data_IF_899812174139
#
_entry.id   IF_899812174139
#
_cell.length_a   1.000
_cell.length_b   1.000
_cell.length_c   1.000
_cell.angle_alpha   90.00
_cell.angle_beta   90.00
_cell.angle_gamma   90.00
#
_symmetry.space_group_name_H-M   'P 1'
#
loop_
_entity.id
_entity.type
_entity.pdbx_description
1 polymer ?
#
# COMPACT_ATOMS: atom_id res chain seq x y z
N UNK A 1 12.54 17.96 -18.17
CA UNK A 1 12.22 18.78 -17.04
C UNK A 1 10.59 17.48 -16.68
N UNK A 2 10.60 17.28 -15.37
CA UNK A 2 9.21 16.48 -15.18
C UNK A 2 8.10 17.74 -15.29
N UNK A 3 6.79 17.53 -15.60
CA UNK A 3 5.82 18.21 -15.46
C UNK A 3 5.16 18.03 -14.22
N UNK A 4 5.38 18.73 -13.28
CA UNK A 4 4.71 19.20 -11.96
C UNK A 4 3.04 19.24 -12.41
N UNK A 5 2.22 18.79 -10.96
CA UNK A 5 0.61 18.86 -11.28
C UNK A 5 0.54 20.33 -11.25
N UNK A 6 1.21 21.31 -10.43
CA UNK A 6 1.07 22.65 -10.59
C UNK A 6 0.69 23.21 -12.09
N UNK A 7 1.99 22.57 -12.99
CA UNK A 7 2.05 22.73 -13.99
C UNK A 7 1.09 22.65 -14.92
N UNK A 8 0.48 21.59 -14.69
CA UNK A 8 -0.87 21.05 -15.46
C UNK A 8 -2.03 22.26 -15.08
N UNK A 9 -1.90 22.56 -13.86
CA UNK A 9 -3.35 23.10 -13.82
C UNK A 9 -2.99 24.44 -13.92
N UNK A 10 -2.06 24.93 -13.88
CA UNK A 10 -1.36 26.43 -14.51
C UNK A 10 -1.61 26.10 -16.63
N UNK A 11 -2.00 25.14 -17.10
CA UNK A 11 -1.99 24.83 -18.45
C UNK A 11 -3.37 24.63 -18.33
N UNK A 12 -4.13 24.33 -17.85
CA UNK A 12 -5.68 23.75 -18.38
C UNK A 12 -6.69 25.03 -17.57
N UNK A 13 -6.04 26.07 -16.61
CA UNK A 13 -6.90 26.26 -15.88
C UNK A 13 -8.09 26.02 -15.55
N UNK A 14 -8.51 25.16 -14.79
CA UNK A 14 -9.57 24.33 -14.38
C UNK A 14 -10.65 25.14 -13.69
N UNK A 15 -11.76 25.18 -13.60
CA UNK A 15 -12.67 25.85 -13.20
C UNK A 15 -13.35 24.86 -11.39
N UNK A 16 -11.82 24.67 -10.26
CA UNK A 16 -12.54 23.94 -9.17
C UNK A 16 -14.14 24.03 -8.52
N UNK A 17 -14.83 23.61 -8.22
CA UNK A 17 -15.89 23.51 -7.31
C UNK A 17 -15.60 24.28 -5.98
N UNK A 18 -16.53 24.65 -5.58
CA UNK A 18 -16.58 25.47 -4.21
C UNK A 18 -15.92 24.06 -2.90
N UNK A 19 -16.11 23.33 -3.26
CA UNK A 19 -15.11 22.04 -2.23
C UNK A 19 -13.81 22.01 -2.56
N UNK A 20 -13.35 22.33 -3.77
CA UNK A 20 -12.27 21.93 -4.05
C UNK A 20 -11.53 23.31 -4.44
N UNK A 21 -11.75 24.58 -4.08
CA UNK A 21 -11.11 25.73 -4.28
C UNK A 21 -10.10 25.63 -2.90
N UNK A 22 -10.29 25.34 -2.11
CA UNK A 22 -9.65 25.23 -0.88
C UNK A 22 -8.09 24.45 -1.33
N UNK A 23 -8.85 23.27 -1.97
CA UNK A 23 -7.18 22.27 -1.93
C UNK A 23 -6.55 22.70 -3.73
N UNK A 24 -7.00 23.36 -4.26
CA UNK A 24 -6.43 24.19 -5.34
C UNK A 24 -5.73 24.57 -4.66
N UNK A 25 -6.11 25.64 -3.72
CA UNK A 25 -5.25 26.91 -2.85
C UNK A 25 -3.95 25.99 -2.81
N UNK A 26 -4.12 25.43 -2.15
CA UNK A 26 -2.99 24.44 -1.36
C UNK A 26 -1.98 24.23 -2.13
N UNK A 27 -2.96 23.58 -2.80
CA UNK A 27 -1.88 23.07 -4.20
C UNK A 27 -1.52 23.95 -4.93
N UNK A 28 -1.57 24.95 -5.33
CA UNK A 28 -0.75 26.08 -5.93
C UNK A 28 0.08 26.53 -5.01
N UNK A 29 -0.03 27.17 -3.53
CA UNK A 29 1.34 27.26 -2.60
C UNK A 29 1.85 26.35 -2.38
N UNK A 30 1.72 25.02 -2.89
CA UNK A 30 2.71 24.22 -2.22
C UNK A 30 2.60 23.62 -1.05
N UNK A 31 1.38 23.62 -0.38
CA UNK A 31 1.23 23.34 0.73
C UNK A 31 0.36 22.27 0.62
N UNK A 32 0.15 21.50 -0.24
CA UNK A 32 -0.20 19.94 -0.04
C UNK A 32 0.38 19.06 0.82
N UNK A 33 0.07 18.54 1.67
CA UNK A 33 0.40 17.17 2.48
C UNK A 33 1.01 16.37 1.52
N UNK A 34 1.89 16.25 1.37
CA UNK A 34 2.61 14.83 0.73
C UNK A 34 2.44 13.82 1.77
N UNK A 35 1.37 12.68 1.22
CA UNK A 35 1.16 11.32 1.93
C UNK A 35 2.12 10.64 1.52
N UNK A 36 2.83 10.21 2.22
CA UNK A 36 4.28 9.42 2.43
C UNK A 36 3.19 7.92 2.00
N UNK A 37 3.75 7.52 0.52
CA UNK A 37 3.42 6.26 0.44
C UNK A 37 4.20 5.23 0.75
N UNK A 38 3.64 3.71 0.60
CA UNK A 38 4.69 2.66 1.38
C UNK A 38 5.52 2.73 0.36
N UNK A 39 5.82 3.06 -0.51
CA UNK A 39 6.92 2.91 -1.31
C UNK A 39 7.93 4.07 -0.69
N UNK A 40 7.30 5.52 -1.17
CA UNK A 40 8.21 6.30 -0.36
C UNK A 40 8.99 6.20 0.68
N UNK A 41 8.14 5.55 1.69
CA UNK A 41 8.83 5.22 3.25
C UNK A 41 9.79 3.66 3.07
N UNK A 42 9.45 3.07 1.81
CA UNK A 42 10.33 1.79 2.26
C UNK A 42 11.82 2.60 1.04
N UNK A 43 11.56 3.32 0.43
CA UNK A 43 12.76 3.89 -0.51
C UNK A 43 13.80 4.93 0.60
N UNK A 44 12.84 5.48 1.19
CA UNK A 44 14.09 6.06 2.12
C UNK A 44 14.80 5.12 3.20
N UNK A 45 13.99 4.68 3.63
CA UNK A 45 14.53 3.32 4.39
C UNK A 45 15.75 2.83 3.72
N UNK A 46 15.68 2.36 2.44
CA UNK A 46 16.33 1.45 1.55
C UNK A 46 17.51 2.44 1.62
N UNK A 47 17.60 3.67 1.47
CA UNK A 47 18.46 4.62 0.92
C UNK A 47 19.52 4.97 2.38
N UNK A 48 19.00 4.73 3.64
CA UNK A 48 19.46 5.27 4.42
C UNK A 48 20.19 3.92 5.33
N UNK A 49 19.85 2.76 5.04
CA UNK A 49 20.34 1.59 4.97
C UNK A 49 21.53 1.71 4.51
N UNK A 50 21.36 1.71 2.73
CA UNK A 50 22.43 1.44 1.83
C UNK A 50 23.49 2.25 2.00
N UNK A 51 23.28 3.75 2.70
CA UNK A 51 24.54 4.44 2.94
C UNK A 51 25.29 4.01 4.17
N UNK A 52 24.50 3.87 5.32
CA UNK A 52 25.53 2.74 6.57
C UNK A 52 26.02 1.79 5.61
N UNK A 53 26.41 1.02 4.95
CA UNK A 53 27.01 0.01 4.35
C UNK A 53 28.14 0.82 3.45
N UNK A 54 27.69 1.42 2.78
CA UNK A 54 28.70 2.30 1.92
C UNK A 54 29.55 2.74 2.86
N UNK A 55 29.26 3.74 4.18
CA UNK A 55 30.13 3.97 5.54
C UNK A 55 31.31 3.18 6.10
N UNK A 56 30.75 1.86 6.12
CA UNK A 56 31.72 0.97 6.77
C UNK A 56 30.56 0.38 8.42
N UNK A 57 29.62 1.43 8.68
CA UNK A 57 29.09 1.44 9.90
C UNK A 57 28.26 0.22 10.05
N UNK A 58 27.62 -0.68 8.97
CA UNK A 58 27.05 -1.84 9.07
C UNK A 58 27.74 -2.63 8.20
N UNK A 59 27.51 -4.13 8.36
CA UNK A 59 27.71 -5.40 7.17
C UNK A 59 26.33 -5.37 6.76
N UNK A 60 26.43 -6.06 5.43
CA UNK A 60 25.47 -6.22 4.53
C UNK A 60 24.71 -7.45 4.99
N UNK A 61 24.89 -8.19 5.85
CA UNK A 61 24.03 -9.18 7.25
C UNK A 61 23.30 -8.33 7.69
N UNK A 62 24.20 -7.02 8.49
CA UNK A 62 23.08 -6.37 9.43
C UNK A 62 22.36 -5.31 8.23
N UNK A 63 22.57 -5.51 7.42
CA UNK A 63 22.05 -4.16 6.46
C UNK A 63 20.53 -5.13 6.11
N UNK A 64 20.44 -6.64 5.69
CA UNK A 64 19.12 -7.37 5.27
C UNK A 64 18.62 -7.12 6.60
N UNK A 65 18.94 -7.51 7.38
CA UNK A 65 18.23 -7.32 8.80
C UNK A 65 17.18 -6.19 9.11
N UNK A 66 18.09 -4.76 9.21
CA UNK A 66 17.57 -3.56 9.61
C UNK A 66 16.57 -3.23 8.26
N UNK A 67 16.99 -3.94 7.45
CA UNK A 67 16.01 -3.45 6.07
C UNK A 67 14.09 -4.52 6.10
N UNK A 68 14.72 -5.70 6.65
CA UNK A 68 13.39 -6.42 6.69
C UNK A 68 12.66 -5.52 8.16
N UNK A 69 13.32 -5.40 8.79
CA UNK A 69 12.71 -4.71 10.18
C UNK A 69 12.01 -2.95 9.87
N UNK A 70 12.92 -2.20 9.26
CA UNK A 70 12.02 -1.05 8.85
C UNK A 70 11.06 -1.52 7.94
N UNK A 71 10.98 -2.32 6.89
CA UNK A 71 9.83 -2.43 6.21
C UNK A 71 8.82 -3.11 6.84
N UNK A 72 8.76 -3.68 7.96
CA UNK A 72 7.92 -4.73 8.77
C UNK A 72 6.96 -3.21 9.60
N UNK A 73 8.04 -2.57 10.09
CA UNK A 73 7.33 -1.20 10.76
C UNK A 73 6.55 -0.32 10.14
N UNK A 74 7.67 0.04 8.67
CA UNK A 74 6.66 1.14 7.67
C UNK A 74 5.43 0.63 7.14
N UNK A 75 5.42 -1.08 7.55
CA UNK A 75 3.55 -1.47 6.92
C UNK A 75 2.77 -1.58 8.21
N UNK A 76 3.62 -2.11 9.94
CA UNK A 76 3.20 -1.50 10.56
C UNK A 76 2.28 -0.10 11.06
N UNK A 77 2.89 0.76 10.46
CA UNK A 77 2.72 2.58 10.73
C UNK A 77 1.65 2.35 9.43
N UNK A 78 1.56 2.40 8.51
CA UNK A 78 0.40 2.56 7.55
C UNK A 78 -0.93 1.79 7.83
N UNK A 79 -0.93 0.31 8.57
CA UNK A 79 -2.09 -0.31 9.07
C UNK A 79 -2.47 0.23 10.01
N UNK A 80 -1.71 1.21 11.32
CA UNK A 80 -2.40 1.57 12.31
C UNK A 80 -2.74 3.15 11.97
N UNK A 81 -1.88 3.55 11.09
CA UNK A 81 -2.77 4.87 10.96
C UNK A 81 -3.82 4.72 10.09
N UNK A 82 -4.44 4.04 9.49
CA UNK A 82 -5.33 3.69 8.56
C UNK A 82 -5.15 4.05 6.69
N UNK A 83 -3.42 4.53 6.53
CA UNK A 83 -3.63 5.53 5.69
C UNK A 83 -3.50 4.59 4.40
N UNK A 84 -3.15 2.85 4.28
CA UNK A 84 -3.21 2.58 3.07
C UNK A 84 -4.54 2.25 2.50
N UNK A 85 -4.36 2.31 1.38
CA UNK A 85 -5.18 2.51 0.28
C UNK A 85 -5.80 0.81 -0.60
N UNK A 86 -7.12 0.80 0.03
CA UNK A 86 -6.78 -1.16 -0.69
C UNK A 86 -6.35 -1.64 -1.63
N UNK A 87 -6.24 -1.09 -2.78
CA UNK A 87 -5.44 -1.38 -3.71
C UNK A 87 -3.75 -1.32 -3.60
N UNK A 88 -3.48 -0.67 -2.55
CA UNK A 88 -1.70 -0.41 -2.55
C UNK A 88 -1.78 -1.65 -1.59
N UNK A 89 -2.99 -2.60 -0.43
CA UNK A 89 -2.75 -3.27 0.40
C UNK A 89 -2.26 -4.81 -0.93
N UNK A 90 -3.57 -4.59 -1.82
CA UNK A 90 -3.42 -5.63 -2.62
C UNK A 90 -1.87 -6.11 -3.52
N UNK A 91 -1.64 -4.78 -4.02
CA UNK A 91 -0.44 -4.61 -4.59
C UNK A 91 0.80 -5.12 -3.83
N UNK A 92 0.90 -4.76 -2.48
CA UNK A 92 1.66 -5.67 -1.58
C UNK A 92 1.87 -6.34 -0.71
N UNK A 93 0.42 -7.11 -0.85
CA UNK A 93 -0.21 -8.19 0.02
C UNK A 93 1.21 -9.17 0.33
N UNK A 94 1.83 -9.68 -1.11
CA UNK A 94 2.91 -10.19 -0.49
C UNK A 94 4.37 -9.56 0.37
N UNK A 95 4.41 -8.83 -0.28
CA UNK A 95 5.64 -7.66 0.75
C UNK A 95 5.00 -7.77 2.43
N UNK A 96 3.77 -7.42 2.73
CA UNK A 96 3.10 -7.11 3.60
C UNK A 96 3.17 -8.66 4.75
N UNK A 97 2.56 -9.64 3.72
CA UNK A 97 2.80 -11.13 4.63
C UNK A 97 4.38 -11.56 4.93
N UNK A 98 4.83 -11.48 4.63
CA UNK A 98 6.45 -12.15 4.60
C UNK A 98 6.96 -11.22 6.10
N UNK A 99 7.05 -10.33 5.97
CA UNK A 99 7.85 -9.76 7.13
C UNK A 99 6.65 -8.96 8.15
N UNK A 100 5.13 -9.13 8.04
CA UNK A 100 4.47 -8.71 9.05
C UNK A 100 4.56 -9.54 10.37
N UNK A 101 4.35 -8.87 11.76
CA UNK A 101 3.95 -9.98 12.87
C UNK A 101 2.15 -9.93 12.55
N UNK A 102 2.28 -10.81 13.59
CA UNK A 102 0.71 -11.75 13.56
C UNK A 102 -0.16 -10.77 13.64
N UNK A 103 0.21 -9.68 14.41
CA UNK A 103 -0.96 -8.72 14.87
C UNK A 103 -1.10 -7.70 13.79
N UNK A 104 -0.13 -7.48 12.60
CA UNK A 104 -0.13 -6.62 11.59
C UNK A 104 -0.66 -7.47 10.50
N UNK A 105 -0.22 -8.78 9.97
CA UNK A 105 -0.98 -9.92 9.52
C UNK A 105 -2.44 -9.35 9.66
N UNK A 106 -2.84 -10.07 11.01
CA UNK A 106 -4.17 -10.13 11.33
C UNK A 106 -5.20 -8.79 10.67
N UNK A 107 -4.60 -7.07 11.00
CA UNK A 107 -5.12 -6.14 10.73
C UNK A 107 -4.78 -5.99 9.23
N UNK A 108 -4.13 -6.78 8.74
CA UNK A 108 -4.04 -6.71 7.22
C UNK A 108 -4.96 -7.69 6.56
N UNK A 109 -5.81 -8.40 7.19
CA UNK A 109 -6.90 -10.05 6.72
C UNK A 109 -7.83 -8.86 7.47
N UNK A 110 -8.26 -7.95 8.28
CA UNK A 110 -9.53 -7.72 8.86
C UNK A 110 -9.53 -6.52 7.21
N UNK A 111 -8.42 -5.65 7.09
CA UNK A 111 -8.12 -4.50 5.92
C UNK A 111 -8.99 -5.08 4.92
N UNK A 112 -8.51 -6.26 4.51
CA UNK A 112 -9.05 -6.77 2.98
C UNK A 112 -10.39 -7.54 2.93
N UNK A 113 -11.41 -8.10 3.88
CA UNK A 113 -12.41 -8.41 4.36
C UNK A 113 -13.22 -7.07 4.55
N UNK A 114 -12.83 -5.83 4.82
CA UNK A 114 -13.60 -4.49 4.77
C UNK A 114 -14.05 -4.42 4.12
N UNK A 115 -15.47 -4.76 3.62
CA UNK A 115 -17.11 -4.13 2.59
C UNK A 115 -16.28 -2.73 2.24
N UNK A 116 -16.37 -2.07 3.19
CA UNK A 116 -16.60 -0.63 2.76
C UNK A 116 -15.54 -0.19 2.36
N UNK A 117 -14.29 -0.86 2.47
CA UNK A 117 -13.14 -0.73 1.76
C UNK A 117 -12.99 -1.59 0.49
N UNK A 118 -13.41 -2.47 0.13
CA UNK A 118 -13.48 -2.76 -1.01
C UNK A 118 -14.62 -2.50 -1.69
N UNK A 119 -15.52 -1.73 -1.64
CA UNK A 119 -16.65 -1.09 -2.04
C UNK A 119 -16.02 -0.03 -2.57
N UNK A 120 -15.47 1.42 -1.61
CA UNK A 120 -14.87 2.08 -2.17
C UNK A 120 -14.34 1.98 -2.96
N UNK A 121 -12.95 1.63 -2.88
CA UNK A 121 -11.80 1.02 -3.79
C UNK A 121 -12.27 0.41 -5.58
N UNK A 122 -13.93 0.36 -5.65
CA UNK A 122 -14.32 -0.61 -6.82
C UNK A 122 -13.18 -0.95 -7.30
N UNK A 123 -12.29 -2.32 -6.39
CA UNK A 123 -11.82 -3.08 -6.67
C UNK A 123 -12.60 -4.25 -7.96
N UNK A 124 -11.85 -4.80 -8.71
CA UNK A 124 -12.48 -6.56 -9.10
C UNK A 124 -12.21 -7.20 -8.67
N UNK A 125 -13.21 -8.58 -8.81
CA UNK A 125 -12.35 -9.90 -8.37
C UNK A 125 -11.58 -10.04 -9.02
N UNK A 126 -11.14 -9.81 -10.37
CA UNK A 126 -10.00 -10.40 -10.92
C UNK A 126 -8.57 -10.00 -10.41
N UNK A 127 -8.79 -8.97 -9.77
CA UNK A 127 -7.67 -8.01 -8.99
C UNK A 127 -7.04 -8.75 -8.02
N UNK A 128 -8.41 -9.35 -6.69
CA UNK A 128 -7.96 -9.90 -6.09
C UNK A 128 -7.17 -10.78 -6.47
N UNK A 129 -7.80 -11.99 -7.13
CA UNK A 129 -7.41 -12.81 -7.72
C UNK A 129 -6.10 -13.60 -8.15
N UNK A 130 -5.37 -11.77 -8.99
CA UNK A 130 -4.36 -11.55 -9.58
C UNK A 130 -3.44 -11.69 -8.44
N UNK A 131 -3.58 -10.74 -7.39
CA UNK A 131 -2.99 -10.91 -5.84
C UNK A 131 -2.76 -11.91 -5.70
N UNK A 132 -3.45 -12.74 -5.21
CA UNK A 132 -3.56 -13.23 -4.65
C UNK A 132 -2.30 -14.90 -4.99
N UNK A 133 -2.59 -15.05 -6.58
CA UNK A 133 -2.09 -15.90 -7.45
C UNK A 133 -0.28 -15.23 -7.28
N UNK A 134 0.10 -14.03 -7.41
CA UNK A 134 1.35 -13.92 -7.21
C UNK A 134 1.87 -13.69 -6.05
N UNK A 135 1.02 -13.83 -4.91
CA UNK A 135 1.04 -14.27 -3.69
C UNK A 135 1.82 -15.60 -3.72
N UNK A 136 1.03 -16.98 -4.28
CA UNK A 136 1.43 -17.90 -4.40
C UNK A 136 2.15 -18.62 -5.25
N UNK A 137 2.27 -18.03 -6.44
CA UNK A 137 3.76 -18.20 -7.54
C UNK A 137 4.83 -18.10 -6.20
N UNK A 138 5.15 -17.50 -5.67
CA UNK A 138 6.44 -16.85 -5.56
C UNK A 138 6.81 -17.24 -3.61
N UNK A 139 6.15 -18.24 -3.76
CA UNK A 139 6.49 -19.40 -2.74
C UNK A 139 7.03 -18.75 -1.19
N UNK A 140 6.39 -17.61 -0.78
CA UNK A 140 6.87 -17.15 0.45
C UNK A 140 6.42 -17.92 1.49
N UNK A 141 7.64 -18.16 2.53
CA UNK A 141 7.47 -19.04 3.65
C UNK A 141 6.55 -19.00 4.74
N UNK A 142 5.62 -19.03 4.07
CA UNK A 142 4.01 -18.57 4.72
C UNK A 142 3.79 -20.17 5.78
N UNK A 143 3.55 -20.00 6.61
CA UNK A 143 3.08 -21.10 7.49
C UNK A 143 2.06 -21.82 7.62
N UNK A 144 1.86 -23.01 7.45
CA UNK A 144 0.33 -23.25 7.30
C UNK A 144 -0.67 -22.80 7.62
N UNK A 145 -0.60 -21.83 8.81
CA UNK A 145 -1.84 -21.49 9.24
C UNK A 145 -2.25 -20.10 8.73
N UNK A 146 -0.98 -19.17 8.59
CA UNK A 146 -1.24 -17.82 7.99
C UNK A 146 -1.87 -18.24 6.55
N UNK A 147 -1.20 -19.57 5.87
CA UNK A 147 -1.78 -19.37 4.72
C UNK A 147 -3.35 -19.76 4.53
N UNK A 148 -3.61 -20.57 5.58
CA UNK A 148 -5.59 -20.92 5.35
C UNK A 148 -6.43 -19.75 5.65
N UNK A 149 -5.56 -18.75 7.09
CA UNK A 149 -6.53 -17.73 6.92
C UNK A 149 -6.58 -16.54 6.14
N UNK A 150 -5.07 -16.51 5.11
CA UNK A 150 -5.27 -15.39 4.15
C UNK A 150 -5.87 -16.36 2.93
N UNK A 151 -6.52 -16.90 2.36
CA UNK A 151 -6.94 -17.96 1.45
C UNK A 151 -8.23 -17.68 1.88
N UNK A 152 -8.97 -17.99 3.23
CA UNK A 152 -10.40 -17.54 3.71
C UNK A 152 -10.61 -16.31 3.72
N UNK A 153 -9.55 -14.99 3.68
CA UNK A 153 -9.76 -13.82 3.71
C UNK A 153 -9.95 -13.63 2.00
N UNK A 154 -8.84 -13.98 1.45
CA UNK A 154 -9.41 -13.29 -0.16
C UNK A 154 -10.69 -14.38 -0.81
N UNK A 155 -11.03 -15.14 -0.33
CA UNK A 155 -12.19 -15.51 -0.89
C UNK A 155 -13.22 -15.17 -0.63
N UNK A 156 -13.34 -14.10 0.92
CA UNK A 156 -14.05 -13.25 1.21
C UNK A 156 -14.19 -12.18 0.82
N UNK A 157 -12.90 -11.40 0.38
CA UNK A 157 -12.82 -9.98 -0.26
C UNK A 157 -13.07 -10.38 -1.69
N UNK A 158 -12.91 -11.48 -2.39
CA UNK A 158 -13.07 -12.15 -3.66
C UNK A 158 -14.94 -11.70 -3.65
N UNK A 159 -15.40 -12.44 -2.93
CA UNK A 159 -17.30 -12.31 -3.03
C UNK A 159 -17.44 -10.89 -2.91
N UNK A 160 -16.87 -9.82 -1.58
CA UNK A 160 -17.63 -8.43 -1.22
C UNK A 160 -17.11 -7.93 -2.81
N UNK A 161 -16.07 -8.30 -3.76
CA UNK A 161 -15.66 -7.36 -4.87
C UNK A 161 -16.97 -7.59 -5.92
N UNK A 162 -17.92 -8.67 -5.87
CA UNK A 162 -18.69 -8.82 -7.27
C UNK A 162 -19.49 -7.91 -7.30
N UNK A 163 -20.27 -7.15 -6.84
CA UNK A 163 -21.33 -6.09 -6.92
C UNK A 163 -20.50 -4.83 -7.16
N UNK A 164 -18.96 -5.00 -7.38
CA UNK A 164 -18.53 -3.79 -8.14
C UNK A 164 -18.71 -3.92 -9.50
N UNK A 165 -18.72 -5.25 -9.86
CA UNK A 165 -18.74 -5.21 -11.60
C UNK A 165 -20.55 -4.65 -11.87
N UNK A 166 -21.05 -5.01 -11.04
CA UNK A 166 -22.75 -4.10 -11.70
C UNK A 166 -22.57 -2.72 -11.13
N UNK A 167 -22.40 -1.82 -10.60
CA UNK A 167 -22.08 -0.59 -10.27
C UNK A 167 -21.62 0.07 -11.38
N UNK A 168 -21.17 -0.44 -12.50
CA UNK A 168 -20.52 -0.13 -14.05
C UNK A 168 -21.14 0.04 -14.94
N UNK A 169 -22.60 -0.81 -14.65
CA UNK A 169 -23.46 -1.03 -16.08
C UNK A 169 -25.32 -0.57 -15.46
#
# INVERSE_FOLDING_TARGET
KSVSLVDIVNLVHPKPSEKMQETFKKLMKGELKQFNTAEDKNTKSGQEIAEKVKTGKITKAQAEVELKEAKADNWKQLIDEGTLGYLALLRNLRNIVSVASDEVFTKALDMLVDEKRVRKSLVFPHQIDIAFEVLMAEGGNIDQTRRTRLLTAVNKAYELAIPNLTELF
#
